data_IF_868594149659
#
_entry.id   IF_868594149659
#
_cell.length_a   1.000
_cell.length_b   1.000
_cell.length_c   1.000
_cell.angle_alpha   90.00
_cell.angle_beta   90.00
_cell.angle_gamma   90.00
#
_symmetry.space_group_name_H-M   'P 1'
#
loop_
_entity.id
_entity.type
_entity.pdbx_description
1 polymer ?
#
# COMPACT_ATOMS: atom_id res chain seq x y z
N UNK A 1 2.66 10.60 -18.56
CA UNK A 1 1.33 10.79 -17.42
C UNK A 1 2.50 11.46 -15.72
N UNK A 2 2.83 12.20 -15.45
CA UNK A 2 3.14 12.38 -14.05
C UNK A 2 2.13 12.85 -12.79
N UNK A 3 2.46 11.63 -12.34
CA UNK A 3 1.73 11.44 -10.86
C UNK A 3 2.06 12.07 -9.86
N UNK A 4 0.79 12.60 -9.16
CA UNK A 4 1.06 13.53 -8.24
C UNK A 4 1.85 12.47 -6.86
N UNK A 5 2.97 12.89 -6.25
CA UNK A 5 3.66 11.72 -5.44
C UNK A 5 2.34 11.39 -4.09
N UNK A 6 1.59 11.79 -3.76
CA UNK A 6 0.48 11.79 -2.39
C UNK A 6 -0.36 10.15 -3.51
N UNK A 7 -0.92 10.44 -4.58
CA UNK A 7 -1.09 9.45 -5.58
C UNK A 7 -0.49 8.10 -5.50
N UNK A 8 0.64 8.54 -6.01
CA UNK A 8 1.49 7.71 -6.49
C UNK A 8 2.00 6.46 -5.05
N UNK A 9 1.73 7.30 -3.71
CA UNK A 9 2.12 6.59 -2.82
C UNK A 9 0.96 5.56 -2.52
N UNK A 10 -0.24 6.02 -2.64
CA UNK A 10 -1.66 5.06 -2.40
C UNK A 10 -1.66 4.14 -3.24
N UNK A 11 -0.96 4.09 -4.78
CA UNK A 11 -0.92 3.00 -5.38
C UNK A 11 0.39 2.11 -5.33
N UNK A 12 1.34 2.38 -4.80
CA UNK A 12 2.44 1.58 -4.37
C UNK A 12 2.10 1.22 -3.71
N UNK A 13 1.42 2.15 -2.09
CA UNK A 13 1.54 1.29 -1.10
C UNK A 13 0.36 -0.47 -1.28
N UNK A 14 -0.91 0.13 -1.84
CA UNK A 14 -1.82 -0.71 -2.43
C UNK A 14 -1.32 -2.07 -2.97
N UNK A 15 -0.45 -2.03 -3.89
CA UNK A 15 0.10 -3.27 -4.48
C UNK A 15 1.20 -3.79 -3.42
N UNK A 16 1.64 -3.39 -2.49
CA UNK A 16 2.66 -3.54 -1.48
C UNK A 16 2.00 -4.77 -0.78
N UNK A 17 0.65 -4.42 -0.55
CA UNK A 17 -0.34 -4.83 -0.01
C UNK A 17 -0.68 -5.99 -0.45
N UNK A 18 -1.00 -5.61 -1.61
CA UNK A 18 -1.50 -6.93 -2.52
C UNK A 18 -0.34 -8.14 -2.92
N UNK A 19 0.78 -8.17 -2.55
CA UNK A 19 1.85 -8.62 -3.36
C UNK A 19 2.99 -9.53 -1.72
N UNK A 20 2.66 -8.62 -0.85
CA UNK A 20 3.47 -9.02 0.44
C UNK A 20 2.60 -10.29 0.78
N UNK A 21 3.33 -11.62 1.12
CA UNK A 21 2.62 -11.88 2.03
C UNK A 21 2.38 -11.68 3.61
N UNK A 22 1.51 -11.54 4.42
CA UNK A 22 0.86 -10.57 5.48
C UNK A 22 1.29 -9.54 6.05
N UNK A 23 0.96 -8.82 4.96
CA UNK A 23 1.98 -6.99 5.31
C UNK A 23 1.85 -6.54 6.45
N UNK A 24 2.40 -6.05 7.07
CA UNK A 24 2.39 -5.02 8.11
C UNK A 24 2.65 -4.28 8.39
N UNK A 25 2.45 -2.93 9.14
CA UNK A 25 3.60 -1.67 9.35
C UNK A 25 4.85 -1.72 9.19
N UNK A 26 5.56 -2.86 10.17
CA UNK A 26 6.71 -2.63 10.45
C UNK A 26 7.69 -2.97 8.73
N UNK A 27 6.97 -4.18 7.90
CA UNK A 27 7.21 -4.83 6.71
C UNK A 27 7.53 -3.78 5.94
N UNK A 28 6.27 -2.91 5.78
CA UNK A 28 6.04 -1.83 4.70
C UNK A 28 6.82 -0.63 4.91
N UNK A 29 7.47 -0.53 6.63
CA UNK A 29 8.48 0.83 6.81
C UNK A 29 9.49 -0.24 5.94
N UNK A 30 10.08 -0.88 6.09
CA UNK A 30 11.23 -1.84 5.69
C UNK A 30 11.68 -1.63 4.25
N UNK A 31 10.15 -1.78 3.35
CA UNK A 31 10.39 -2.07 1.82
C UNK A 31 10.14 -0.54 1.71
N UNK A 32 9.59 0.62 2.19
CA UNK A 32 9.75 1.39 1.19
C UNK A 32 11.12 2.59 1.94
N UNK A 33 11.34 2.32 2.72
CA UNK A 33 12.14 3.54 3.68
C UNK A 33 11.00 4.42 4.50
N UNK A 34 9.62 4.62 4.79
CA UNK A 34 9.01 5.54 4.93
C UNK A 34 8.93 5.16 6.27
N UNK A 35 8.21 7.11 7.25
CA UNK A 35 8.33 6.58 8.39
C UNK A 35 6.71 5.91 8.77
N UNK A 36 6.84 5.36 9.80
CA UNK A 36 5.47 4.52 10.30
C UNK A 36 4.14 5.43 10.18
N UNK A 37 4.23 6.84 10.45
CA UNK A 37 2.84 7.62 9.98
C UNK A 37 2.68 7.76 9.26
N UNK A 38 3.88 8.00 7.95
CA UNK A 38 3.24 8.09 6.53
C UNK A 38 2.41 6.80 5.45
N UNK A 39 3.04 5.46 6.41
CA UNK A 39 2.25 4.20 6.42
C UNK A 39 1.19 4.26 6.74
N UNK A 40 0.70 4.47 7.76
CA UNK A 40 0.06 4.29 8.32
C UNK A 40 -1.49 5.78 7.79
N UNK A 41 -1.30 6.70 7.36
CA UNK A 41 -1.63 7.77 6.90
C UNK A 41 -1.98 7.56 5.31
N UNK A 42 -1.20 6.66 4.78
CA UNK A 42 -1.77 6.61 2.85
C UNK A 42 -2.46 5.14 3.00
N UNK A 43 -2.30 3.86 4.33
CA UNK A 43 -3.25 2.98 4.40
C UNK A 43 -5.16 3.48 4.99
N UNK A 44 -4.83 4.39 5.39
CA UNK A 44 -6.21 4.98 5.85
C UNK A 44 -6.57 5.85 4.85
N UNK A 45 -5.76 6.39 3.70
CA UNK A 45 -6.43 7.40 2.69
C UNK A 45 -7.08 6.69 1.53
N UNK A 46 -6.67 4.86 1.03
CA UNK A 46 -6.76 4.14 0.69
C UNK A 46 -8.61 3.92 -0.09
N UNK A 47 -9.11 3.78 1.37
CA UNK A 47 -10.68 4.03 0.58
C UNK A 47 -11.35 4.91 0.09
N UNK A 48 -10.97 6.07 0.20
CA UNK A 48 -10.90 7.35 -0.38
C UNK A 48 -10.89 7.82 -1.27
N UNK A 49 -10.16 6.37 -2.32
CA UNK A 49 -10.06 6.52 -3.44
C UNK A 49 -10.77 5.04 -4.28
N UNK A 50 -11.80 4.53 -3.38
CA UNK A 50 -12.12 3.01 -3.80
C UNK A 50 -11.77 1.79 -3.17
N UNK A 51 -10.29 1.74 -3.18
CA UNK A 51 -9.30 0.39 -2.25
C UNK A 51 -9.89 0.03 -1.26
N UNK A 52 -10.71 -1.14 -1.20
CA UNK A 52 -10.52 -2.03 0.27
C UNK A 52 -9.76 -2.14 0.44
N UNK A 53 -9.17 -1.74 1.92
CA UNK A 53 -7.95 -2.79 2.72
C UNK A 53 -8.51 -2.73 4.39
N UNK A 54 -8.41 -4.06 4.53
CA UNK A 54 -8.71 -4.26 5.86
C UNK A 54 -7.49 -4.90 7.18
N UNK A 55 -7.69 -4.61 8.17
CA UNK A 55 -6.72 -4.81 9.16
C UNK A 55 -6.97 -6.55 9.58
N UNK A 56 -6.54 -7.55 9.55
CA UNK A 56 -6.77 -9.17 9.84
C UNK A 56 -5.62 -9.11 10.98
N UNK A 57 -6.46 -9.50 11.93
CA UNK A 57 -6.38 -10.28 13.20
C UNK A 57 -6.52 -11.98 13.61
N UNK A 58 -5.21 -12.94 13.57
CA UNK A 58 -5.53 -14.42 13.59
C UNK A 58 -5.96 -14.45 15.13
N UNK A 59 -6.45 -13.78 15.92
CA UNK A 59 -6.90 -14.06 17.29
C UNK A 59 -5.75 -13.97 18.63
N UNK A 60 -4.16 -13.72 18.23
CA UNK A 60 -3.25 -13.81 18.92
C UNK A 60 -2.70 -12.55 19.54
N UNK A 61 -2.93 -12.57 21.03
CA UNK A 61 -2.55 -11.57 21.63
C UNK A 61 -1.14 -11.06 21.52
N UNK A 62 -1.43 -9.39 21.02
CA UNK A 62 0.36 -8.80 20.61
C UNK A 62 0.41 -7.81 19.63
N UNK A 63 -0.76 -7.54 19.07
CA UNK A 63 -1.16 -6.62 17.64
C UNK A 63 -0.32 -7.37 16.12
N UNK A 64 -0.54 -9.25 16.28
CA UNK A 64 0.12 -9.56 15.39
C UNK A 64 -0.98 -9.46 14.43
N UNK A 65 -1.51 -8.92 13.09
CA UNK A 65 -2.06 -8.78 12.22
C UNK A 65 -1.43 -8.01 11.04
N UNK A 66 -1.99 -8.10 9.44
CA UNK A 66 -1.55 -7.97 8.68
C UNK A 66 -2.73 -7.30 7.83
N UNK A 67 -2.49 -5.90 7.05
CA UNK A 67 -3.04 -5.34 5.85
C UNK A 67 -3.52 -6.85 4.95
N UNK A 68 -4.80 -6.55 4.46
CA UNK A 68 -5.56 -7.09 3.38
C UNK A 68 -6.35 -6.46 2.40
N UNK A 69 -5.90 -6.32 1.17
CA UNK A 69 -6.40 -6.02 -0.03
C UNK A 69 -7.62 -6.93 -0.31
N UNK A 70 -8.90 -6.17 -0.82
CA UNK A 70 -9.93 -7.15 -1.47
C UNK A 70 -10.95 -6.46 -2.10
N UNK A 71 -10.33 -5.16 -2.78
CA UNK A 71 -11.16 -4.80 -3.95
C UNK A 71 -9.89 -3.53 -4.20
N UNK A 72 -10.17 -3.47 -5.53
CA UNK A 72 -8.77 -2.40 -5.65
C UNK A 72 -10.28 -1.06 -6.20
N UNK A 73 -11.66 -1.31 -6.38
CA UNK A 73 -12.20 -0.42 -7.04
C UNK A 73 -11.96 -0.13 -8.02
N UNK A 74 -12.10 1.39 -8.08
CA UNK A 74 -12.01 1.70 -9.75
C UNK A 74 -10.41 2.13 -10.11
N UNK A 75 -9.35 1.56 -9.10
CA UNK A 75 -8.36 1.38 -10.26
C UNK A 75 -8.05 0.25 -10.69
N UNK A 76 -7.43 0.40 -12.14
CA UNK A 76 -7.24 -0.61 -12.58
C UNK A 76 -6.06 -1.20 -12.11
N UNK A 77 -6.16 -2.32 -11.45
CA UNK A 77 -4.32 -3.25 -11.00
C UNK A 77 -3.81 -3.13 -11.98
N UNK A 78 -4.11 -3.82 -13.56
CA UNK A 78 -2.68 -4.52 -14.26
C UNK A 78 -2.45 -3.33 -13.98
N UNK A 79 -2.89 -1.94 -14.70
CA UNK A 79 -1.99 -0.58 -15.14
C UNK A 79 -0.90 -0.31 -13.83
N UNK A 80 -1.62 -0.67 -12.41
CA UNK A 80 -0.22 -0.66 -11.70
C UNK A 80 0.67 -1.48 -11.68
N UNK A 81 0.58 -2.62 -11.95
CA UNK A 81 1.54 -3.58 -11.79
C UNK A 81 2.64 -2.77 -13.30
N UNK A 82 2.16 -2.87 -14.41
CA UNK A 82 2.93 -2.59 -15.59
C UNK A 82 3.65 -1.49 -15.43
N UNK A 83 3.23 -0.40 -14.42
CA UNK A 83 3.67 1.09 -14.36
C UNK A 83 4.49 1.03 -13.02
N UNK A 84 5.02 0.01 -12.17
CA UNK A 84 5.18 0.13 -10.93
C UNK A 84 6.90 0.72 -10.96
N UNK A 85 7.33 0.71 -11.95
CA UNK A 85 8.60 0.78 -12.18
C UNK A 85 8.74 2.74 -12.54
N UNK A 86 7.48 3.16 -13.38
CA UNK A 86 7.26 4.68 -13.38
C UNK A 86 6.50 5.58 -11.76
N UNK A 87 6.01 4.26 -11.02
CA UNK A 87 5.74 4.89 -9.73
C UNK A 87 6.70 4.97 -8.89
N UNK A 88 7.58 4.15 -8.94
CA UNK A 88 9.04 4.21 -7.78
C UNK A 88 9.93 5.48 -7.85
N UNK A 89 10.10 5.21 -9.70
CA UNK A 89 10.65 6.48 -9.75
C UNK A 89 10.10 7.58 -8.98
N UNK A 90 8.94 8.03 -9.27
CA UNK A 90 8.08 8.94 -9.18
C UNK A 90 8.31 9.72 -7.25
N UNK A 91 8.73 8.15 -6.45
CA UNK A 91 8.09 7.94 -5.64
C UNK A 91 10.11 8.59 -4.57
N UNK A 92 11.06 8.23 -5.46
CA UNK A 92 12.73 7.86 -5.22
C UNK A 92 12.78 7.23 -4.36
N UNK A 93 12.16 5.44 -4.48
CA UNK A 93 12.06 4.01 -3.66
C UNK A 93 12.81 3.19 -4.64
N UNK A 94 13.61 2.68 -4.40
CA UNK A 94 14.57 1.46 -5.04
C UNK A 94 14.54 -0.21 -5.03
#
# INVERSE_FOLDING_TARGET
>A
MELSPVFARRLYLAMLVETIEKPNVPKLIELTGWPRRTIQDVLKALPGIGIKVAFVQDGRRHNDGYYQLSDWGPVEKDWVYSHENDIRTTLKVH
#
